data_IF_918045847862
#
_entry.id   IF_918045847862
#
_cell.length_a   1.000
_cell.length_b   1.000
_cell.length_c   1.000
_cell.angle_alpha   90.00
_cell.angle_beta   90.00
_cell.angle_gamma   90.00
#
_symmetry.space_group_name_H-M   'P 1'
#
loop_
_entity.id
_entity.type
_entity.pdbx_description
1 polymer ?
#
# COMPACT_ATOMS: atom_id res chain seq x y z
N UNK A 1 28.33 30.04 -42.94
CA UNK A 1 27.31 28.42 -44.04
C UNK A 1 29.28 27.48 -43.59
N UNK A 2 30.32 28.20 -43.83
CA UNK A 2 30.72 26.71 -43.77
C UNK A 2 31.07 25.96 -42.26
N UNK A 3 31.12 27.11 -41.34
CA UNK A 3 31.22 26.56 -39.89
C UNK A 3 30.03 26.05 -39.87
N UNK A 4 28.76 26.46 -40.20
CA UNK A 4 27.82 25.70 -39.56
C UNK A 4 27.43 24.79 -40.14
N UNK A 5 28.16 24.05 -41.52
CA UNK A 5 28.29 22.50 -42.23
C UNK A 5 29.34 21.90 -41.24
N UNK A 6 30.50 22.43 -40.48
CA UNK A 6 31.28 22.07 -39.86
C UNK A 6 31.09 21.32 -38.07
N UNK A 7 29.98 21.90 -37.94
CA UNK A 7 28.94 22.01 -36.34
C UNK A 7 28.26 21.04 -37.24
N UNK A 8 27.91 20.95 -37.86
CA UNK A 8 26.20 20.17 -37.95
C UNK A 8 27.17 18.92 -38.20
N UNK A 9 28.04 18.49 -39.11
CA UNK A 9 29.30 17.22 -39.20
C UNK A 9 29.76 16.60 -37.95
N UNK A 10 30.33 17.33 -36.61
CA UNK A 10 30.69 16.86 -35.84
C UNK A 10 29.19 16.79 -35.00
N UNK A 11 28.08 17.20 -34.55
CA UNK A 11 27.01 16.98 -34.10
C UNK A 11 27.01 15.43 -34.33
N UNK A 12 26.60 15.57 -35.68
CA UNK A 12 26.09 13.74 -36.35
C UNK A 12 27.18 12.46 -35.91
N UNK A 13 28.35 13.09 -35.73
CA UNK A 13 29.08 12.07 -35.34
C UNK A 13 29.48 11.57 -33.89
N UNK A 14 29.02 12.63 -33.22
CA UNK A 14 28.97 12.49 -31.85
C UNK A 14 27.71 11.95 -31.62
N UNK A 15 26.52 12.17 -32.22
CA UNK A 15 25.45 11.39 -31.77
C UNK A 15 25.75 9.89 -32.50
N UNK A 16 26.21 9.39 -33.57
CA UNK A 16 26.62 8.14 -34.47
C UNK A 16 27.06 7.46 -32.85
N UNK A 17 28.36 8.10 -32.15
CA UNK A 17 29.57 7.61 -31.24
C UNK A 17 28.18 7.02 -30.07
N UNK A 18 27.47 8.30 -29.89
CA UNK A 18 26.43 7.90 -28.06
C UNK A 18 25.49 6.88 -28.95
N UNK A 19 25.26 6.73 -29.50
CA UNK A 19 24.23 5.55 -30.50
C UNK A 19 25.24 4.28 -30.10
N UNK A 20 25.85 4.57 -30.97
CA UNK A 20 26.94 2.93 -30.80
C UNK A 20 27.06 2.55 -29.60
N UNK A 21 27.57 3.40 -28.58
CA UNK A 21 27.93 2.70 -27.29
C UNK A 21 26.28 2.34 -26.36
N UNK A 22 25.37 3.53 -26.07
CA UNK A 22 24.02 2.80 -25.78
C UNK A 22 23.44 1.48 -26.23
N UNK A 23 23.72 1.29 -27.61
CA UNK A 23 23.54 -0.12 -28.86
C UNK A 23 24.41 -1.04 -27.71
N UNK A 24 25.57 -1.11 -27.78
CA UNK A 24 26.65 -2.07 -27.08
C UNK A 24 25.50 -2.52 -25.77
N UNK A 25 25.75 -1.35 -24.96
CA UNK A 25 25.18 -1.34 -23.49
C UNK A 25 23.96 -2.22 -23.57
N UNK A 26 22.76 -1.59 -24.28
CA UNK A 26 21.58 -2.80 -23.94
C UNK A 26 21.93 -4.12 -24.46
N UNK A 27 22.82 -4.50 -25.42
CA UNK A 27 23.02 -5.83 -25.42
C UNK A 27 23.76 -6.68 -24.27
N UNK A 28 24.67 -6.04 -23.48
CA UNK A 28 25.29 -6.55 -22.66
C UNK A 28 24.56 -7.00 -21.24
N UNK A 29 23.63 -5.64 -21.65
CA UNK A 29 22.83 -5.62 -20.39
C UNK A 29 21.24 -7.13 -20.84
N UNK A 30 20.93 -6.96 -21.92
CA UNK A 30 19.77 -8.19 -22.39
C UNK A 30 20.78 -9.39 -22.21
N UNK A 31 22.28 -9.91 -21.96
CA UNK A 31 22.82 -10.85 -21.60
C UNK A 31 22.56 -11.39 -20.61
N UNK A 32 23.40 -10.71 -19.70
CA UNK A 32 23.00 -10.23 -18.74
C UNK A 32 21.30 -10.78 -17.67
N UNK A 33 20.43 -10.32 -18.00
CA UNK A 33 19.03 -10.91 -18.02
C UNK A 33 18.70 -11.86 -18.42
N UNK A 34 19.30 -12.82 -19.35
CA UNK A 34 18.88 -13.55 -20.12
C UNK A 34 19.44 -14.53 -18.81
N UNK A 35 20.83 -14.58 -18.57
CA UNK A 35 21.22 -15.49 -17.64
C UNK A 35 20.63 -15.43 -16.15
N UNK A 36 20.42 -14.45 -15.80
CA UNK A 36 19.35 -14.48 -14.33
C UNK A 36 18.16 -15.47 -14.65
N UNK A 37 17.75 -15.17 -15.56
CA UNK A 37 16.35 -16.08 -15.79
C UNK A 37 16.69 -17.39 -16.04
N UNK A 38 17.98 -17.88 -16.62
CA UNK A 38 18.21 -18.94 -16.46
C UNK A 38 18.71 -19.82 -14.87
N UNK A 39 18.93 -18.95 -14.45
CA UNK A 39 19.37 -19.28 -12.42
C UNK A 39 17.96 -19.27 -12.24
N UNK A 40 17.14 -18.50 -12.27
CA UNK A 40 15.65 -18.53 -11.39
C UNK A 40 14.90 -20.13 -11.85
N UNK A 41 15.34 -20.32 -12.98
CA UNK A 41 14.22 -21.28 -13.97
C UNK A 41 15.12 -22.66 -12.78
N UNK A 42 16.50 -22.84 -13.34
CA UNK A 42 16.92 -24.17 -12.38
C UNK A 42 16.72 -23.72 -10.95
N UNK A 43 16.78 -22.59 -10.65
CA UNK A 43 16.30 -22.67 -8.79
C UNK A 43 14.61 -23.13 -9.01
N UNK A 44 13.33 -23.20 -9.58
CA UNK A 44 12.59 -23.29 -10.00
C UNK A 44 12.28 -24.63 -9.56
N UNK A 45 13.47 -25.25 -10.77
CA UNK A 45 13.43 -27.15 -11.01
C UNK A 45 13.65 -27.84 -9.74
N UNK A 46 15.10 -27.29 -8.85
CA UNK A 46 15.51 -27.83 -8.15
C UNK A 46 14.39 -27.64 -6.81
N UNK A 47 13.86 -26.96 -6.71
CA UNK A 47 12.47 -26.78 -5.77
C UNK A 47 11.83 -27.77 -5.92
N UNK A 48 11.18 -28.33 -7.26
CA UNK A 48 10.23 -29.15 -7.49
C UNK A 48 10.29 -30.50 -6.98
N UNK A 49 11.66 -30.79 -7.39
CA UNK A 49 12.03 -32.36 -6.97
C UNK A 49 12.36 -32.79 -5.39
N UNK A 50 12.57 -31.32 -4.82
CA UNK A 50 12.21 -31.65 -2.94
C UNK A 50 11.22 -31.61 -2.60
N UNK A 51 10.15 -31.16 -3.18
CA UNK A 51 9.13 -30.95 -2.79
C UNK A 51 8.25 -32.80 -3.07
N UNK A 52 8.34 -32.35 -4.24
CA UNK A 52 7.93 -34.58 -4.14
C UNK A 52 8.83 -35.43 -3.23
N UNK A 53 10.20 -35.22 -3.25
CA UNK A 53 10.68 -36.47 -2.13
C UNK A 53 10.06 -35.63 -0.93
N UNK A 54 9.53 -34.93 -0.27
CA UNK A 54 9.15 -34.55 0.95
C UNK A 54 7.74 -35.05 1.14
N UNK A 55 6.89 -35.56 0.89
CA UNK A 55 5.75 -36.25 1.04
C UNK A 55 5.52 -37.85 1.85
N UNK A 56 6.23 -38.03 2.66
CA UNK A 56 5.89 -39.45 3.11
C UNK A 56 4.58 -39.12 4.08
N UNK A 57 3.45 -40.00 3.77
CA UNK A 57 2.19 -40.45 4.59
C UNK A 57 1.82 -40.18 5.77
N UNK A 58 1.23 -38.45 4.91
CA UNK A 58 0.43 -38.63 5.93
C UNK A 58 -1.99 -38.53 5.79
N UNK A 59 -1.09 -40.15 5.40
CA UNK A 59 -3.14 -40.41 4.70
C UNK A 59 -3.47 -41.17 6.29
N UNK A 60 -3.73 -40.29 7.32
CA UNK A 60 -4.88 -40.94 8.26
C UNK A 60 -5.11 -39.80 8.76
N UNK A 61 -6.81 -40.22 8.63
CA UNK A 61 -8.33 -39.55 9.46
C UNK A 61 -8.33 -38.06 8.92
N UNK A 62 -9.23 -38.24 8.32
CA UNK A 62 -10.33 -36.58 7.76
C UNK A 62 -11.46 -37.64 8.81
N UNK A 63 -11.64 -37.13 9.81
CA UNK A 63 -13.28 -37.23 10.26
C UNK A 63 -13.89 -36.43 9.93
N UNK A 64 -14.92 -36.76 8.69
CA UNK A 64 -15.93 -35.64 8.51
C UNK A 64 -16.97 -35.58 9.77
N UNK A 65 -16.29 -33.94 10.03
CA UNK A 65 -17.16 -33.09 10.72
C UNK A 65 -18.55 -32.54 9.97
N UNK A 66 -19.75 -33.07 10.29
CA UNK A 66 -21.02 -32.85 10.31
C UNK A 66 -21.04 -31.64 10.91
N UNK A 67 -21.40 -30.39 9.68
CA UNK A 67 -21.93 -28.71 10.29
C UNK A 67 -23.00 -28.77 10.49
N UNK A 68 -23.82 -28.63 11.79
CA UNK A 68 -25.58 -28.26 11.97
C UNK A 68 -25.42 -27.23 10.60
N UNK A 69 -27.16 -27.46 9.76
CA UNK A 69 -28.10 -25.76 9.28
C UNK A 69 -27.97 -25.17 10.68
N UNK A 70 -27.66 -23.81 10.75
CA UNK A 70 -28.34 -22.86 11.45
C UNK A 70 -29.25 -22.01 10.89
N UNK A 71 -30.46 -22.05 11.31
CA UNK A 71 -31.84 -21.92 11.57
C UNK A 71 -32.22 -20.43 11.36
N UNK A 72 -32.67 -19.92 10.09
CA UNK A 72 -33.17 -18.87 9.53
C UNK A 72 -34.20 -17.97 10.86
N UNK A 73 -33.76 -17.89 12.06
CA UNK A 73 -34.91 -17.06 12.93
C UNK A 73 -34.97 -15.59 12.73
N UNK A 74 -35.56 -14.48 12.55
CA UNK A 74 -36.18 -13.60 12.11
C UNK A 74 -36.21 -12.62 13.34
N UNK A 75 -35.73 -11.86 13.87
CA UNK A 75 -35.65 -10.86 14.63
C UNK A 75 -35.93 -9.48 14.24
N UNK A 76 -37.73 -9.40 14.65
CA UNK A 76 -38.17 -8.00 14.58
C UNK A 76 -37.54 -6.58 15.70
N UNK A 77 -36.78 -5.96 15.40
CA UNK A 77 -36.31 -4.99 16.04
C UNK A 77 -37.30 -3.93 16.22
N UNK A 78 -37.86 -3.29 17.60
CA UNK A 78 -38.98 -2.35 17.68
C UNK A 78 -38.25 -1.35 17.75
N UNK A 79 -39.15 -0.20 17.07
CA UNK A 79 -38.85 1.53 16.74
C UNK A 79 -39.35 2.07 18.21
N UNK A 80 -38.34 2.45 18.85
CA UNK A 80 -38.59 3.12 20.17
C UNK A 80 -37.19 4.10 20.68
N UNK A 81 -37.16 5.56 19.90
CA UNK A 81 -36.31 6.28 20.54
C UNK A 81 -36.78 7.98 20.07
N UNK A 82 -37.19 7.90 20.98
CA UNK A 82 -37.26 9.67 20.83
C UNK A 82 -36.15 10.68 20.73
N UNK A 83 -36.49 11.68 20.11
CA UNK A 83 -35.79 12.80 19.76
C UNK A 83 -35.30 13.49 20.68
N UNK A 84 -34.06 14.06 20.73
CA UNK A 84 -33.74 15.60 21.82
C UNK A 84 -34.49 17.11 20.95
N UNK A 85 -35.25 17.63 21.58
CA UNK A 85 -35.38 18.66 20.98
C UNK A 85 -34.50 19.78 21.35
N UNK A 86 -34.08 20.48 20.53
CA UNK A 86 -32.75 21.52 19.63
C UNK A 86 -33.46 22.87 20.53
N UNK A 87 -33.26 22.94 22.14
CA UNK A 87 -33.15 24.50 22.14
C UNK A 87 -32.16 25.53 21.70
N UNK A 88 -32.66 26.63 21.21
CA UNK A 88 -31.89 28.15 20.99
C UNK A 88 -31.55 28.71 21.57
N UNK A 89 -30.60 29.47 22.33
CA UNK A 89 -30.41 30.86 22.10
C UNK A 89 -29.01 30.67 23.40
N UNK A 90 -28.01 30.70 23.42
CA UNK A 90 -27.31 31.92 24.03
C UNK A 90 -26.06 32.73 23.53
N UNK A 91 -26.04 34.08 23.24
CA UNK A 91 -25.14 34.69 22.90
C UNK A 91 -23.66 34.52 23.61
N UNK A 92 -22.31 34.08 23.62
CA UNK A 92 -21.16 34.63 23.81
C UNK A 92 -20.00 35.08 22.62
N UNK A 93 -19.96 36.57 22.95
CA UNK A 93 -19.09 36.90 21.53
C UNK A 93 -17.55 35.98 23.31
N UNK A 94 -16.91 36.11 22.11
CA UNK A 94 -14.88 35.67 23.26
C UNK A 94 -14.42 34.25 23.01
N UNK A 95 -14.69 33.52 22.18
CA UNK A 95 -13.96 32.73 22.27
C UNK A 95 -12.20 32.66 21.47
N UNK A 96 -11.43 32.14 22.37
CA UNK A 96 -9.80 32.14 21.25
C UNK A 96 -10.19 30.76 20.09
N UNK A 97 -9.24 31.33 19.07
CA UNK A 97 -9.38 29.95 17.89
C UNK A 97 -9.08 28.51 18.75
N UNK A 98 -9.98 28.29 19.14
CA UNK A 98 -10.28 26.42 19.16
C UNK A 98 -9.53 25.91 17.99
N UNK A 99 -8.42 25.03 17.97
CA UNK A 99 -7.89 24.53 16.77
C UNK A 99 -9.11 23.49 16.70
N UNK A 100 -9.76 23.38 15.69
CA UNK A 100 -10.48 22.03 15.94
C UNK A 100 -10.17 20.47 15.70
N UNK A 101 -10.50 20.19 17.05
CA UNK A 101 -10.36 18.34 17.03
C UNK A 101 -10.84 18.04 16.02
N UNK A 102 -10.82 17.75 15.13
CA UNK A 102 -11.36 17.05 14.00
C UNK A 102 -12.04 15.52 14.93
N UNK A 103 -12.74 15.40 15.65
CA UNK A 103 -13.56 14.51 16.22
C UNK A 103 -14.41 13.79 14.69
N UNK A 104 -13.85 12.78 14.29
CA UNK A 104 -14.23 11.70 13.55
C UNK A 104 -15.39 11.24 13.70
N UNK A 105 -16.44 11.15 13.02
CA UNK A 105 -17.79 10.96 13.02
C UNK A 105 -17.86 10.07 13.57
N UNK A 106 -18.72 9.14 15.07
CA UNK A 106 -18.42 8.34 16.28
C UNK A 106 -19.51 7.07 15.27
N UNK A 107 -20.32 7.93 13.89
CA UNK A 107 -20.25 6.47 13.07
C UNK A 107 -19.49 5.34 12.14
N UNK A 108 -18.61 5.74 12.35
CA UNK A 108 -17.55 4.75 11.49
C UNK A 108 -16.43 4.30 12.85
N UNK A 109 -17.54 4.00 14.02
CA UNK A 109 -17.08 3.07 14.92
C UNK A 109 -17.80 1.69 13.84
N UNK A 110 -17.08 1.08 13.58
CA UNK A 110 -17.28 -0.56 12.62
C UNK A 110 -17.23 -1.11 14.05
N UNK A 111 -18.81 -1.20 14.39
CA UNK A 111 -19.29 -2.38 15.68
C UNK A 111 -18.63 -3.97 14.99
N UNK A 112 -17.91 -4.20 15.52
CA UNK A 112 -17.57 -5.68 15.90
C UNK A 112 -18.44 -5.79 17.00
N UNK A 113 -19.52 -6.35 16.55
CA UNK A 113 -20.51 -6.83 17.47
C UNK A 113 -19.75 -7.83 18.29
N UNK A 114 -19.45 -6.92 20.02
CA UNK A 114 -18.78 -7.87 20.98
C UNK A 114 -20.36 -8.76 21.29
N UNK A 115 -21.65 -8.46 20.95
CA UNK A 115 -22.81 -9.25 20.86
C UNK A 115 -22.66 -10.35 20.58
N UNK A 116 -22.19 -10.31 19.20
CA UNK A 116 -22.02 -11.65 18.14
C UNK A 116 -21.14 -12.54 18.62
N UNK A 117 -19.75 -11.86 19.24
CA UNK A 117 -19.35 -12.93 20.35
C UNK A 117 -19.79 -13.43 21.42
N UNK A 118 -20.62 -12.81 22.06
CA UNK A 118 -21.47 -13.14 23.50
C UNK A 118 -22.35 -14.83 22.58
N UNK A 119 -22.88 -14.61 22.02
CA UNK A 119 -23.76 -15.16 21.47
C UNK A 119 -23.83 -16.40 21.04
N UNK A 120 -21.94 -16.41 20.74
CA UNK A 120 -21.15 -17.94 19.77
C UNK A 120 -21.07 -18.48 20.84
N UNK A 121 -21.40 -18.91 21.94
CA UNK A 121 -21.32 -19.63 23.33
C UNK A 121 -20.21 -20.19 23.67
N UNK A 122 -19.26 -19.30 23.46
CA UNK A 122 -18.07 -19.42 23.76
C UNK A 122 -18.22 -18.83 25.61
N UNK A 123 -18.85 -19.55 26.78
CA UNK A 123 -18.40 -19.31 27.21
C UNK A 123 -16.75 -19.21 27.60
N UNK A 124 -16.99 -18.33 28.52
CA UNK A 124 -15.15 -18.66 29.34
C UNK A 124 -14.82 -19.60 30.35
N UNK A 125 -14.44 -20.53 29.05
CA UNK A 125 -14.12 -21.92 29.85
C UNK A 125 -12.70 -21.69 30.35
N UNK A 126 -13.17 -21.34 31.86
CA UNK A 126 -11.96 -21.63 32.75
C UNK A 126 -10.88 -22.78 32.47
N UNK A 127 -10.53 -23.14 31.59
CA UNK A 127 -9.17 -24.38 31.41
C UNK A 127 -8.59 -22.86 30.85
N UNK A 128 -7.76 -22.93 31.63
CA UNK A 128 -5.91 -21.94 31.70
C UNK A 128 -5.31 -23.19 31.63
N UNK A 129 -4.62 -24.14 30.40
CA UNK A 129 -3.32 -24.94 30.60
C UNK A 129 -2.67 -24.32 30.97
N UNK A 130 -2.04 -25.12 31.97
CA UNK A 130 -0.71 -25.08 32.98
C UNK A 130 0.20 -24.84 31.34
N UNK A 131 0.45 -23.53 31.40
CA UNK A 131 1.63 -23.06 30.64
C UNK A 131 3.01 -23.76 30.79
N UNK A 132 3.37 -24.71 30.06
CA UNK A 132 4.70 -24.99 30.42
C UNK A 132 6.01 -24.29 29.83
N UNK A 133 7.05 -23.97 30.86
CA UNK A 133 7.58 -22.50 30.64
C UNK A 133 8.65 -22.38 29.26
N UNK A 134 7.87 -23.55 28.28
CA UNK A 134 8.50 -23.64 27.27
C UNK A 134 8.20 -22.74 25.65
N UNK A 135 6.85 -22.57 25.70
CA UNK A 135 6.09 -22.00 25.41
C UNK A 135 5.60 -20.57 25.32
N UNK A 136 5.54 -20.18 27.11
CA UNK A 136 6.10 -18.74 27.37
C UNK A 136 7.24 -18.27 26.62
N UNK A 137 8.26 -18.42 25.77
CA UNK A 137 9.55 -17.77 25.06
C UNK A 137 8.74 -17.76 23.67
N UNK A 138 8.38 -18.50 22.96
CA UNK A 138 7.57 -18.21 21.89
C UNK A 138 6.54 -17.24 21.97
N UNK A 139 5.52 -17.22 22.65
CA UNK A 139 4.61 -16.14 22.71
C UNK A 139 5.28 -14.94 23.48
N UNK A 140 6.56 -14.79 23.79
CA UNK A 140 7.16 -13.58 24.08
C UNK A 140 7.98 -13.55 22.91
N UNK A 141 8.41 -13.72 22.14
CA UNK A 141 9.32 -13.79 20.92
C UNK A 141 7.94 -12.99 19.94
N UNK A 142 6.85 -13.46 19.99
CA UNK A 142 6.06 -12.19 19.20
C UNK A 142 5.17 -11.89 19.48
N UNK A 143 5.53 -11.25 21.15
CA UNK A 143 4.79 -9.89 21.66
C UNK A 143 6.21 -8.74 21.95
N UNK A 144 7.50 -8.90 21.46
CA UNK A 144 7.86 -7.51 21.45
C UNK A 144 8.02 -7.27 19.88
N UNK A 145 7.10 -7.41 19.26
CA UNK A 145 6.60 -6.76 18.43
C UNK A 145 6.41 -5.56 18.66
N UNK A 146 7.08 -4.29 18.52
CA UNK A 146 6.78 -2.73 18.12
C UNK A 146 6.49 -2.33 19.75
N UNK A 147 7.34 -2.72 20.93
CA UNK A 147 7.07 -1.19 21.96
C UNK A 147 8.10 -0.34 21.37
N UNK A 148 8.04 0.93 21.05
CA UNK A 148 8.81 2.00 21.78
C UNK A 148 9.93 2.57 20.97
N UNK A 149 11.02 3.25 20.08
CA UNK A 149 10.48 4.27 20.26
C UNK A 149 11.49 4.92 19.01
N UNK A 150 11.92 4.40 18.23
CA UNK A 150 12.63 5.70 16.70
C UNK A 150 11.46 5.26 15.42
N UNK A 151 10.73 6.33 16.14
CA UNK A 151 9.98 7.04 14.87
C UNK A 151 11.18 7.32 14.15
N UNK A 152 10.81 6.64 13.05
CA UNK A 152 12.46 6.91 11.70
C UNK A 152 12.16 8.25 11.43
N UNK A 153 13.03 9.47 11.38
CA UNK A 153 13.00 10.89 10.87
C UNK A 153 12.20 10.86 9.32
N UNK A 154 12.02 10.24 8.62
CA UNK A 154 11.76 10.15 7.42
C UNK A 154 10.78 9.24 6.87
N UNK A 155 9.74 8.65 8.14
CA UNK A 155 8.09 8.60 8.07
C UNK A 155 7.46 10.58 8.14
N UNK A 156 6.32 10.28 6.97
CA UNK A 156 5.59 11.48 7.08
C UNK A 156 4.49 11.17 7.27
N UNK A 157 3.78 11.77 8.47
CA UNK A 157 2.41 11.58 9.11
C UNK A 157 0.94 11.84 7.86
N UNK A 158 0.49 10.97 7.62
CA UNK A 158 -0.52 11.19 6.66
C UNK A 158 -1.24 12.92 7.03
N UNK A 159 -1.55 13.20 8.23
CA UNK A 159 -2.41 14.51 8.36
C UNK A 159 -1.64 15.37 8.24
N UNK A 160 -0.13 15.73 7.87
CA UNK A 160 0.37 16.61 7.67
C UNK A 160 0.09 17.60 6.29
N UNK A 161 -0.15 18.74 6.83
CA UNK A 161 -0.78 19.52 5.32
C UNK A 161 0.34 19.65 4.33
N UNK A 162 1.61 19.67 4.41
CA UNK A 162 2.51 18.91 3.06
C UNK A 162 1.85 18.04 2.08
N UNK A 163 1.50 16.88 3.11
CA UNK A 163 1.47 15.70 2.59
C UNK A 163 -0.60 15.55 1.68
N UNK A 164 -0.95 16.40 2.42
CA UNK A 164 -2.06 17.42 1.87
C UNK A 164 -2.12 18.04 0.38
N UNK A 165 -0.86 18.78 0.42
CA UNK A 165 -0.51 19.91 -1.42
C UNK A 165 -0.33 18.34 -1.85
N UNK A 166 0.89 17.80 -1.24
CA UNK A 166 1.54 16.83 -1.98
C UNK A 166 0.21 16.48 -3.14
N UNK A 167 -0.82 15.45 -2.25
CA UNK A 167 -2.17 14.76 -2.99
C UNK A 167 -2.77 15.70 -3.97
N UNK A 168 -2.83 16.78 -3.56
CA UNK A 168 -3.44 18.08 -4.47
C UNK A 168 -2.86 18.85 -5.70
N UNK A 169 -1.16 18.21 -6.11
CA UNK A 169 -0.57 18.64 -6.55
C UNK A 169 -0.61 17.18 -7.63
N UNK A 170 -1.08 16.12 -7.03
CA UNK A 170 -1.10 14.86 -7.65
C UNK A 170 -2.62 14.64 -8.51
N UNK A 171 -3.74 15.08 -7.56
CA UNK A 171 -4.65 15.96 -8.38
C UNK A 171 -4.50 16.51 -9.84
N UNK A 172 -4.04 17.63 -9.55
CA UNK A 172 -3.52 18.67 -11.20
C UNK A 172 -3.03 17.71 -12.14
N UNK A 173 -1.61 17.23 -11.35
CA UNK A 173 -0.64 15.88 -12.82
C UNK A 173 -1.76 15.47 -13.49
N UNK A 174 -2.22 14.52 -12.69
CA UNK A 174 -3.33 13.34 -13.27
C UNK A 174 -4.42 14.06 -14.17
N UNK A 175 -5.19 15.25 -13.52
CA UNK A 175 -6.06 16.09 -14.45
C UNK A 175 -4.78 16.10 -15.50
N UNK A 176 -3.88 16.89 -15.75
CA UNK A 176 -2.70 16.79 -16.99
C UNK A 176 -2.89 16.04 -17.97
N UNK A 177 -2.36 14.44 -17.15
CA UNK A 177 -2.51 13.52 -17.86
C UNK A 177 -4.06 12.87 -18.42
N UNK A 178 -4.90 12.95 -18.07
CA UNK A 178 -6.33 12.60 -18.35
C UNK A 178 -6.52 13.53 -19.66
N UNK A 179 -6.31 14.68 -19.85
CA UNK A 179 -6.25 15.42 -21.01
C UNK A 179 -5.63 14.96 -21.86
N UNK A 180 -3.80 14.91 -21.87
CA UNK A 180 -3.00 14.93 -22.77
C UNK A 180 -2.89 13.35 -23.69
N UNK A 181 -3.72 12.04 -22.85
CA UNK A 181 -3.91 10.85 -23.04
C UNK A 181 -5.02 11.35 -24.51
N UNK A 182 -6.24 11.72 -24.30
CA UNK A 182 -7.19 12.17 -25.50
C UNK A 182 -6.61 12.75 -26.48
N UNK A 183 -5.57 13.91 -26.19
CA UNK A 183 -5.20 14.33 -27.20
C UNK A 183 -3.92 13.53 -28.02
N UNK A 184 -3.92 12.46 -27.56
CA UNK A 184 -3.01 11.62 -27.99
C UNK A 184 -3.13 10.72 -29.54
N UNK A 185 -4.79 11.13 -29.84
CA UNK A 185 -5.51 10.79 -30.53
C UNK A 185 -5.75 11.38 -32.15
N UNK A 186 -4.88 13.03 -31.94
CA UNK A 186 -4.68 13.65 -33.11
C UNK A 186 -3.39 13.61 -33.51
N UNK A 187 -2.75 13.63 -34.44
CA UNK A 187 -1.58 13.66 -34.87
C UNK A 187 -1.05 15.17 -34.72
N UNK A 188 -0.97 15.27 -34.07
CA UNK A 188 -0.01 16.56 -33.37
C UNK A 188 1.55 16.88 -33.45
N UNK A 189 2.02 17.48 -34.29
CA UNK A 189 3.80 17.25 -34.58
C UNK A 189 4.54 17.28 -33.33
N UNK A 190 5.73 16.06 -33.14
CA UNK A 190 6.23 16.25 -31.98
C UNK A 190 7.22 17.58 -31.61
N UNK A 191 6.46 18.11 -30.64
CA UNK A 191 7.18 19.30 -30.06
C UNK A 191 8.05 19.11 -28.76
N UNK A 192 9.01 19.27 -28.78
CA UNK A 192 9.79 19.60 -27.37
C UNK A 192 9.50 20.27 -26.31
N UNK A 193 8.12 20.86 -26.07
CA UNK A 193 7.16 20.92 -25.47
C UNK A 193 6.32 19.95 -24.70
N UNK A 194 5.88 18.82 -25.82
CA UNK A 194 5.31 17.49 -25.25
C UNK A 194 6.06 16.43 -24.62
N UNK A 195 7.42 16.86 -25.37
CA UNK A 195 8.49 15.83 -24.23
C UNK A 195 8.73 16.33 -23.06
N UNK A 196 8.99 17.38 -22.78
CA UNK A 196 8.82 17.98 -21.14
C UNK A 196 8.06 17.85 -20.54
N UNK A 197 6.61 17.48 -21.15
CA UNK A 197 5.62 17.41 -20.28
C UNK A 197 5.93 15.69 -20.25
N UNK A 198 5.96 15.06 -20.77
CA UNK A 198 5.87 13.70 -20.56
C UNK A 198 6.84 13.53 -19.09
N UNK A 199 7.82 13.89 -19.61
CA UNK A 199 9.25 13.65 -18.57
C UNK A 199 8.55 14.22 -17.28
N UNK A 200 8.13 15.69 -16.97
CA UNK A 200 7.59 16.32 -15.84
C UNK A 200 6.50 15.07 -15.47
N UNK A 201 5.50 14.88 -16.13
CA UNK A 201 3.99 13.60 -15.64
C UNK A 201 5.17 12.28 -14.83
N UNK A 202 6.17 11.94 -16.02
CA UNK A 202 6.94 10.61 -15.58
C UNK A 202 7.77 10.93 -14.12
N UNK A 203 7.87 11.83 -13.76
CA UNK A 203 9.14 12.34 -12.80
C UNK A 203 8.12 12.30 -11.40
N UNK A 204 7.05 12.84 -11.81
CA UNK A 204 5.87 13.12 -11.14
C UNK A 204 5.63 11.87 -10.14
N UNK A 205 5.32 10.72 -11.44
CA UNK A 205 4.60 9.36 -10.93
C UNK A 205 5.90 8.43 -10.14
N UNK A 206 7.24 8.72 -10.45
CA UNK A 206 8.01 7.92 -10.12
C UNK A 206 8.62 8.61 -8.50
N UNK A 207 8.18 10.15 -8.34
CA UNK A 207 8.04 10.30 -6.87
C UNK A 207 7.21 10.16 -5.85
N UNK A 208 6.55 10.09 -6.45
CA UNK A 208 5.08 9.10 -5.93
C UNK A 208 4.59 7.78 -5.28
N UNK A 209 5.41 7.55 -5.84
CA UNK A 209 5.55 5.82 -5.60
C UNK A 209 6.57 6.14 -4.79
N UNK A 210 8.08 6.85 -4.72
CA UNK A 210 8.87 6.50 -3.49
C UNK A 210 8.47 7.48 -2.09
N UNK A 211 7.41 8.40 -2.37
CA UNK A 211 6.85 9.36 -0.96
C UNK A 211 5.68 8.11 -0.75
N UNK A 212 4.85 7.15 -1.43
CA UNK A 212 3.92 6.02 -0.82
C UNK A 212 4.72 5.50 0.01
N UNK A 213 6.10 4.82 -0.12
CA UNK A 213 6.61 4.33 1.01
C UNK A 213 7.16 4.74 2.06
N UNK A 214 7.13 6.33 2.09
CA UNK A 214 7.10 7.18 3.13
C UNK A 214 6.05 7.39 4.39
N UNK A 215 4.85 7.03 3.44
CA UNK A 215 3.43 7.30 4.58
C UNK A 215 3.03 6.11 5.30
N UNK A 216 3.05 6.57 6.78
CA UNK A 216 2.14 5.31 6.90
C UNK A 216 0.63 5.03 6.95
N UNK A 217 0.28 3.90 7.31
CA UNK A 217 -1.17 3.20 7.18
C UNK A 217 -1.50 3.16 8.54
N UNK A 218 -3.05 3.30 8.48
CA UNK A 218 -4.01 2.84 9.43
C UNK A 218 -4.34 1.51 9.49
N UNK A 219 -3.93 1.04 10.49
CA UNK A 219 -4.81 -0.63 10.44
C UNK A 219 -6.18 -0.31 10.71
N UNK A 220 -7.39 -1.68 10.29
CA UNK A 220 -8.65 -1.32 10.61
C UNK A 220 -9.09 -1.50 12.60
N UNK A 221 -7.79 -1.56 12.95
CA UNK A 221 -8.20 -1.54 14.64
C UNK A 221 -7.67 -0.23 14.80
N UNK A 222 -7.29 0.67 14.17
CA UNK A 222 -7.38 1.88 14.35
C UNK A 222 -5.70 2.68 14.68
N UNK A 223 -4.90 1.52 14.70
CA UNK A 223 -3.68 1.28 15.04
C UNK A 223 -2.45 1.92 13.88
N UNK A 224 -1.84 3.48 13.98
CA UNK A 224 -0.56 3.76 13.07
C UNK A 224 0.09 3.06 12.75
N UNK A 225 0.76 2.52 12.15
CA UNK A 225 1.68 1.46 11.98
C UNK A 225 2.72 2.42 10.94
N UNK A 226 4.04 2.99 11.80
CA UNK A 226 4.93 3.62 11.13
C UNK A 226 5.87 3.03 11.21
N UNK A 227 6.39 1.23 10.49
CA UNK A 227 7.42 0.47 10.19
C UNK A 227 7.26 0.30 8.65
N UNK A 228 8.45 0.92 8.19
CA UNK A 228 8.54 1.02 6.80
C UNK A 228 8.35 -0.19 5.46
N UNK A 229 9.57 -1.20 6.35
CA UNK A 229 9.33 -2.59 5.91
C UNK A 229 7.81 -2.92 5.95
N UNK A 230 6.93 -3.11 6.61
CA UNK A 230 5.64 -3.51 6.87
C UNK A 230 4.87 -2.43 5.78
N UNK A 231 5.22 -1.81 5.70
CA UNK A 231 4.52 -0.51 4.63
C UNK A 231 4.63 -0.78 3.08
N UNK A 232 6.31 -1.11 2.46
CA UNK A 232 6.43 -1.82 1.53
C UNK A 232 5.71 -3.07 1.39
N UNK A 233 5.99 -4.26 2.00
CA UNK A 233 5.42 -5.07 2.00
C UNK A 233 4.01 -5.27 1.61
N UNK A 234 3.22 -4.19 2.33
CA UNK A 234 1.74 -4.38 1.81
C UNK A 234 1.11 -3.71 1.27
N UNK A 235 2.15 -2.89 0.57
CA UNK A 235 2.17 -2.08 -0.70
C UNK A 235 2.34 -2.72 -1.64
N UNK A 236 3.04 -3.17 -1.72
CA UNK A 236 3.79 -4.32 -2.76
C UNK A 236 3.10 -5.72 -2.61
N UNK A 237 1.91 -5.99 -1.69
CA UNK A 237 0.73 -6.93 -1.78
C UNK A 237 -0.25 -6.22 -2.56
N UNK A 238 -0.67 -5.34 -2.30
CA UNK A 238 -2.10 -4.26 -2.41
C UNK A 238 -1.90 -3.86 -3.94
N UNK A 239 -0.91 -3.30 -5.10
CA UNK A 239 -0.98 -2.16 -5.90
C UNK A 239 0.02 -2.69 -6.67
N UNK A 240 0.85 -3.66 -5.99
CA UNK A 240 2.07 -4.46 -7.39
C UNK A 240 1.65 -5.99 -7.50
#
# INVERSE_FOLDING_TARGET
>A
EKLYLQLASEHDRTLAMATKELQKRVLELSTEVAHMQSLTQAETSQRHIIHDELQPATDMHRESVVVPALDSSSATLDDNASSPSFDDGQAAADAPCLLHRFTLCPEWKLSIDETALANAGLNPVEDRPSMTKNNFWRAKADSQLFTTDQVSPYMISPLRPATVMWQLLGVIVLFVDLVMISLRVFPIPDNVVEMGINVAIFSYWLMDILVSFQVGHHKPNGELVMARRQVALQYMKTWL
#
